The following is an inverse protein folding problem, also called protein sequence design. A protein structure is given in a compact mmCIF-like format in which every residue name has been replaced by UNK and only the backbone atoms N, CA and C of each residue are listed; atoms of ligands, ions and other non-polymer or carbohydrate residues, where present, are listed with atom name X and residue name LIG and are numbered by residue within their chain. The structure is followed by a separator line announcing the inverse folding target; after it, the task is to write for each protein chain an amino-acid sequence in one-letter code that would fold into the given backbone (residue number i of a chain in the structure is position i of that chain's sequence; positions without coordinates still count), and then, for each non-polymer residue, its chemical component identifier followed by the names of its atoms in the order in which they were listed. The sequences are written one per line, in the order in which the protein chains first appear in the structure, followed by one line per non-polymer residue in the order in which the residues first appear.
data_IF_577362614616
#
_entry.id   IF_577362614616
#
_cell.length_a   1.000
_cell.length_b   1.000
_cell.length_c   1.000
_cell.angle_alpha   90.00
_cell.angle_beta   90.00
_cell.angle_gamma   90.00
#
_symmetry.space_group_name_H-M   'P 1'
#
loop_
_entity.id
_entity.type
_entity.pdbx_description
1 polymer ?
#
# COMPACT_ATOMS: atom_id res chain seq x y z
N UNK A 1 -18.22 -56.98 -3.51
CA UNK A 1 -17.17 -56.84 -4.21
C UNK A 1 -17.57 -55.43 -4.79
N UNK A 2 -18.14 -55.50 -6.03
CA UNK A 2 -18.43 -54.33 -7.01
C UNK A 2 -19.38 -53.68 -6.13
N UNK A 3 -19.59 -53.24 -5.50
CA UNK A 3 -20.54 -52.12 -4.65
C UNK A 3 -19.97 -51.64 -3.46
N UNK A 4 -19.50 -52.14 -3.04
CA UNK A 4 -17.93 -51.95 -2.10
C UNK A 4 -16.66 -50.98 -2.60
N UNK A 5 -16.17 -51.33 -4.05
CA UNK A 5 -15.69 -50.78 -4.95
C UNK A 5 -16.43 -49.22 -5.76
N UNK A 6 -17.73 -49.26 -5.61
CA UNK A 6 -18.29 -47.72 -5.99
C UNK A 6 -18.57 -47.15 -4.89
N UNK A 7 -18.92 -47.03 -3.69
CA UNK A 7 -18.85 -46.86 -2.49
C UNK A 7 -17.70 -45.77 -2.60
N UNK A 8 -16.19 -46.68 -2.39
CA UNK A 8 -14.85 -46.07 -1.85
C UNK A 8 -14.33 -44.89 -3.02
N UNK A 9 -15.16 -45.46 -4.29
CA UNK A 9 -14.88 -43.93 -5.50
C UNK A 9 -15.49 -42.93 -5.33
N UNK A 10 -16.87 -43.18 -4.23
CA UNK A 10 -17.90 -41.72 -4.66
C UNK A 10 -17.06 -41.31 -3.49
N UNK A 11 -16.76 -41.81 -1.94
CA UNK A 11 -15.99 -41.11 -1.08
C UNK A 11 -14.73 -40.46 -1.17
N UNK A 12 -13.87 -41.25 -1.71
CA UNK A 12 -12.45 -40.43 -2.15
C UNK A 12 -12.78 -39.45 -3.45
N UNK A 13 -14.08 -39.23 -4.43
CA UNK A 13 -14.83 -38.25 -4.66
C UNK A 13 -14.69 -36.85 -4.05
N UNK A 14 -15.62 -36.89 -2.54
CA UNK A 14 -16.00 -36.12 -2.05
C UNK A 14 -14.84 -35.34 -1.14
N UNK A 15 -14.21 -36.78 -0.85
CA UNK A 15 -12.92 -35.62 -0.01
C UNK A 15 -11.75 -35.23 -0.65
N UNK A 16 -11.74 -35.13 -1.53
CA UNK A 16 -10.79 -34.68 -2.88
C UNK A 16 -11.44 -33.20 -3.19
N UNK A 17 -12.79 -33.48 -3.41
CA UNK A 17 -13.95 -32.15 -3.56
C UNK A 17 -13.48 -31.25 -2.21
N UNK A 18 -13.91 -31.78 -0.97
CA UNK A 18 -13.72 -31.06 -0.10
C UNK A 18 -12.92 -30.39 0.47
N UNK A 19 -11.21 -31.17 0.07
CA UNK A 19 -10.08 -30.61 0.23
C UNK A 19 -9.50 -29.34 -1.11
N UNK A 20 -10.02 -29.49 -2.11
CA UNK A 20 -9.69 -28.57 -3.24
C UNK A 20 -10.61 -27.50 -2.46
N UNK A 21 -11.94 -27.62 -2.11
CA UNK A 21 -12.30 -25.96 -1.56
C UNK A 21 -12.26 -25.40 -0.38
N UNK A 22 -11.14 -26.77 0.68
CA UNK A 22 -10.96 -25.78 1.27
C UNK A 22 -9.36 -25.22 1.38
N UNK A 23 -8.87 -25.87 0.55
CA UNK A 23 -7.56 -24.93 -0.62
C UNK A 23 -7.91 -23.78 -0.67
N UNK A 24 -9.08 -23.65 -1.58
CA UNK A 24 -9.44 -22.60 -2.45
C UNK A 24 -9.86 -21.27 -1.35
N UNK A 25 -10.99 -21.93 -0.57
CA UNK A 25 -11.60 -20.80 0.92
C UNK A 25 -9.93 -20.59 1.48
N UNK A 26 -9.00 -21.14 1.84
CA UNK A 26 -7.79 -20.71 2.25
C UNK A 26 -7.30 -19.89 1.69
N UNK A 27 -7.00 -20.28 0.55
CA UNK A 27 -6.17 -19.09 -0.55
C UNK A 27 -6.60 -18.19 -0.74
N UNK A 28 -8.40 -17.89 -1.18
CA UNK A 28 -9.34 -17.06 -1.12
C UNK A 28 -9.16 -15.79 0.05
N UNK A 29 -9.33 -16.66 1.54
CA UNK A 29 -9.21 -15.84 3.05
C UNK A 29 -7.44 -15.17 3.01
N UNK A 30 -6.40 -15.92 2.64
CA UNK A 30 -5.04 -15.35 3.01
C UNK A 30 -5.09 -14.49 1.89
N UNK A 31 -5.52 -14.20 1.01
CA UNK A 31 -5.45 -13.23 -0.16
C UNK A 31 -6.02 -11.92 0.13
N UNK A 32 -7.31 -11.83 0.74
CA UNK A 32 -7.97 -11.05 1.27
C UNK A 32 -7.63 -10.66 2.79
N UNK A 33 -6.34 -11.31 3.48
CA UNK A 33 -5.95 -10.50 4.35
C UNK A 33 -4.77 -9.88 4.48
N UNK A 34 -4.35 -10.08 3.31
CA UNK A 34 -3.33 -8.69 2.84
C UNK A 34 -3.91 -8.31 1.77
N UNK A 35 -4.99 -7.37 1.64
CA UNK A 35 -5.10 -6.69 0.45
C UNK A 35 -6.23 -5.91 1.20
N UNK A 36 -6.32 -4.43 1.65
CA UNK A 36 -6.74 -3.62 1.53
C UNK A 36 -8.25 -3.20 0.25
N UNK A 37 -9.54 -3.50 1.03
CA UNK A 37 -10.16 -3.45 0.03
C UNK A 37 -11.08 -2.70 -0.54
N UNK A 38 -10.49 -0.92 0.00
CA UNK A 38 -10.90 -0.02 -0.72
C UNK A 38 -9.65 0.97 -1.93
N UNK A 39 -8.40 0.63 -1.35
CA UNK A 39 -7.10 1.24 -2.20
C UNK A 39 -6.28 -0.15 -3.34
N UNK A 40 -7.39 -1.41 -2.57
CA UNK A 40 -6.33 -2.39 -3.45
C UNK A 40 -5.00 -2.68 -3.43
N UNK A 41 -4.50 -1.64 -2.64
CA UNK A 41 -3.12 -2.31 -2.11
C UNK A 41 -2.65 -3.11 -1.24
N UNK A 42 -1.75 -3.61 -0.56
CA UNK A 42 -1.44 -4.04 0.49
C UNK A 42 -1.95 -3.53 1.45
N UNK A 43 -2.26 -4.35 2.66
CA UNK A 43 -3.11 -3.39 4.05
C UNK A 43 -1.43 -3.18 5.01
N UNK A 44 -1.95 -2.66 6.25
CA UNK A 44 -0.76 -2.73 7.25
C UNK A 44 -0.41 -4.29 8.08
N UNK A 45 -1.67 -5.30 8.02
CA UNK A 45 -0.72 -6.36 8.37
C UNK A 45 0.16 -7.42 7.49
N UNK A 46 0.15 -7.30 6.03
CA UNK A 46 0.83 -7.45 5.04
C UNK A 46 2.18 -6.15 5.38
N UNK A 47 2.12 -5.49 5.25
CA UNK A 47 3.69 -4.33 5.52
C UNK A 47 4.20 -4.34 6.85
N UNK A 48 3.51 -5.08 7.99
CA UNK A 48 4.11 -4.91 9.27
C UNK A 48 5.17 -6.26 9.31
N UNK A 49 4.55 -7.27 8.32
CA UNK A 49 5.12 -8.30 8.08
C UNK A 49 5.92 -8.71 6.98
N UNK A 50 5.96 -7.74 6.37
CA UNK A 50 7.33 -7.18 5.23
C UNK A 50 8.73 -6.32 5.89
N UNK A 51 7.81 -4.99 7.17
CA UNK A 51 8.58 -4.33 7.62
C UNK A 51 9.87 -4.99 8.71
N UNK A 52 9.05 -6.47 9.55
CA UNK A 52 9.57 -6.81 10.35
C UNK A 52 11.13 -7.64 9.79
N UNK A 53 11.24 -7.99 8.45
CA UNK A 53 12.33 -8.47 7.64
C UNK A 53 12.91 -7.27 6.43
N UNK A 54 12.73 -6.31 7.18
CA UNK A 54 13.37 -5.30 5.95
C UNK A 54 14.68 -5.16 6.32
N UNK A 55 15.40 -4.74 7.86
CA UNK A 55 16.43 -5.02 8.31
C UNK A 55 17.84 -5.86 7.65
N UNK A 56 16.68 -7.25 7.22
CA UNK A 56 17.38 -8.92 7.20
C UNK A 56 17.67 -8.36 5.47
N UNK A 57 16.92 -7.84 4.77
CA UNK A 57 16.57 -7.59 3.67
C UNK A 57 17.90 -6.26 2.82
N UNK A 58 17.74 -5.15 4.20
CA UNK A 58 19.01 -3.99 4.06
C UNK A 58 20.09 -3.97 3.82
N UNK A 59 20.51 -5.32 4.57
CA UNK A 59 22.26 -5.86 4.76
C UNK A 59 22.42 -6.44 3.37
N UNK A 60 21.65 -6.63 2.48
CA UNK A 60 22.07 -7.08 1.25
C UNK A 60 21.56 -6.91 0.04
N UNK A 61 20.91 -5.55 0.27
CA UNK A 61 20.18 -4.75 -0.80
C UNK A 61 19.97 -3.40 -0.69
N UNK A 62 20.26 -2.45 -0.85
CA UNK A 62 19.26 -0.88 -0.46
C UNK A 62 18.24 -1.13 -0.65
N UNK A 63 17.20 -0.41 0.67
CA UNK A 63 16.33 0.06 0.74
C UNK A 63 15.32 1.02 0.78
N UNK A 64 15.17 1.57 0.19
CA UNK A 64 14.02 2.74 0.54
C UNK A 64 12.83 3.04 0.29
N UNK A 65 12.42 4.11 1.21
CA UNK A 65 10.64 3.89 1.05
C UNK A 65 10.40 6.13 1.15
N UNK A 66 8.61 5.77 0.51
CA UNK A 66 7.98 7.07 0.68
C UNK A 66 6.65 6.43 1.83
N UNK A 67 6.81 7.64 2.24
CA UNK A 67 5.46 7.75 3.41
C UNK A 67 4.75 8.87 2.55
N UNK A 68 3.51 8.55 2.55
CA UNK A 68 2.03 9.81 1.39
C UNK A 68 0.91 9.69 2.86
N UNK A 69 0.72 10.71 2.68
CA UNK A 69 -0.91 11.26 3.62
C UNK A 69 -1.49 12.28 2.67
N UNK A 70 -2.84 11.52 2.71
CA UNK A 70 -4.09 12.74 1.38
C UNK A 70 -4.04 14.02 2.35
N UNK A 71 -3.62 15.14 1.96
CA UNK A 71 -3.74 16.58 2.36
C UNK A 71 -5.16 16.94 2.55
N UNK A 72 -5.91 17.62 4.12
CA UNK A 72 -7.11 17.75 3.96
C UNK A 72 -7.64 16.70 3.86
N UNK A 73 -7.92 15.33 4.31
CA UNK A 73 -8.70 14.60 3.72
C UNK A 73 -9.81 14.45 4.62
N UNK A 74 -9.94 15.17 5.92
CA UNK A 74 -11.26 15.41 6.27
C UNK A 74 -12.04 16.09 6.18
N UNK A 75 -11.48 17.45 5.68
CA UNK A 75 -12.39 18.27 4.67
C UNK A 75 -12.66 18.01 3.34
N UNK A 76 -12.38 16.73 2.78
CA UNK A 76 -12.83 16.32 1.49
C UNK A 76 -13.97 15.24 2.31
N UNK A 77 -14.17 14.92 3.25
CA UNK A 77 -15.14 13.89 3.68
C UNK A 77 -16.10 14.70 4.30
N UNK A 78 -16.10 15.94 4.63
CA UNK A 78 -16.46 16.80 5.44
C UNK A 78 -17.82 17.63 4.33
N UNK A 79 -16.70 18.12 3.29
CA UNK A 79 -17.44 18.84 2.06
C UNK A 79 -18.15 18.31 1.64
N UNK A 80 -17.50 17.07 1.36
CA UNK A 80 -17.93 16.11 -0.55
C UNK A 80 -18.63 15.12 -0.07
N UNK A 81 -18.10 14.77 1.17
CA UNK A 81 -19.41 13.22 1.86
C UNK A 81 -18.08 12.05 1.87
N UNK A 82 -18.37 10.96 2.52
CA UNK A 82 -17.76 10.13 2.59
C UNK A 82 -16.81 9.55 1.71
N UNK A 83 -18.37 9.41 0.55
CA UNK A 83 -17.77 8.60 -0.64
C UNK A 83 -16.74 9.28 -1.19
N UNK A 84 -16.70 10.58 -1.45
CA UNK A 84 -15.57 11.51 -2.04
C UNK A 84 -14.23 11.20 -1.52
N UNK A 85 -14.40 10.90 0.20
CA UNK A 85 -13.00 10.16 0.84
C UNK A 85 -12.77 9.05 0.07
N UNK A 86 -13.49 7.94 0.03
CA UNK A 86 -13.56 6.54 -0.57
C UNK A 86 -12.77 6.63 -1.94
N UNK A 87 -13.41 8.07 -2.95
CA UNK A 87 -12.62 8.04 -4.37
C UNK A 87 -11.51 8.64 -3.98
N UNK A 88 -11.18 9.46 -2.99
CA UNK A 88 -9.62 10.05 -3.05
C UNK A 88 -8.71 8.65 -2.71
N UNK A 89 -9.49 7.97 -2.07
CA UNK A 89 -8.35 6.51 -1.63
C UNK A 89 -7.98 5.50 -2.90
N UNK A 90 -8.83 5.32 -3.38
CA UNK A 90 -9.33 4.66 -4.75
C UNK A 90 -8.31 5.68 -5.52
N UNK A 91 -8.09 6.53 -5.92
CA UNK A 91 -7.80 7.42 -6.53
C UNK A 91 -5.98 7.10 -6.44
N UNK A 92 -5.52 7.87 -5.01
CA UNK A 92 -3.84 7.19 -4.44
C UNK A 92 -3.92 5.95 -4.45
N UNK A 93 -4.64 4.73 -4.66
CA UNK A 93 -4.73 3.34 -4.30
C UNK A 93 -4.18 3.14 -5.90
N UNK A 94 -4.72 3.66 -6.59
CA UNK A 94 -4.64 3.12 -8.47
C UNK A 94 -3.28 3.86 -8.82
N UNK A 95 -3.30 4.45 -8.69
CA UNK A 95 -1.80 5.95 -8.62
C UNK A 95 -0.74 4.20 -8.25
N UNK A 96 -0.38 4.07 -7.25
CA UNK A 96 0.64 3.72 -6.33
C UNK A 96 0.33 2.28 -6.85
N UNK A 97 -1.02 1.38 -7.33
CA UNK A 97 -0.75 0.39 -7.90
C UNK A 97 0.13 0.23 -9.27
N UNK A 98 -0.10 1.41 -10.18
CA UNK A 98 0.46 1.56 -11.29
C UNK A 98 2.19 1.32 -11.52
N UNK A 99 3.03 2.39 -9.91
CA UNK A 99 3.84 2.31 -10.12
C UNK A 99 4.55 1.15 -8.99
N UNK A 100 3.68 0.04 -8.81
CA UNK A 100 4.10 -1.17 -8.08
C UNK A 100 4.87 -2.34 -9.00
N UNK A 101 6.04 -2.69 -9.10
CA UNK A 101 6.60 -3.93 -9.28
C UNK A 101 6.84 -4.87 -8.47
N UNK A 102 7.66 -6.00 -8.85
CA UNK A 102 8.26 -7.12 -7.91
C UNK A 102 9.18 -6.58 -6.59
N UNK A 103 9.82 -5.37 -6.38
CA UNK A 103 11.14 -4.69 -6.12
C UNK A 103 10.00 -3.23 -5.22
N UNK A 104 8.99 -3.20 -6.11
CA UNK A 104 8.45 -2.13 -5.49
C UNK A 104 7.07 -1.96 -5.06
N UNK A 105 6.58 -1.94 -3.32
CA UNK A 105 5.88 -2.71 -2.77
C UNK A 105 4.68 -0.83 -2.25
N UNK A 106 3.73 -1.34 -2.64
CA UNK A 106 2.85 -0.10 -2.04
C UNK A 106 1.67 -0.56 -1.00
N UNK A 107 1.55 0.15 0.18
CA UNK A 107 0.79 -0.26 1.28
C UNK A 107 -0.48 0.73 1.78
N UNK A 108 -1.25 0.97 2.17
CA UNK A 108 -2.19 1.44 3.04
C UNK A 108 -2.11 1.12 4.60
N UNK A 109 -1.70 2.09 5.23
CA UNK A 109 -1.12 1.50 6.47
C UNK A 109 -2.47 2.43 7.34
N UNK A 110 -3.09 3.24 7.27
CA UNK A 110 -4.09 4.04 7.87
C UNK A 110 -5.12 4.95 7.43
N UNK A 111 -5.94 5.23 7.64
CA UNK A 111 -7.25 6.16 7.09
C UNK A 111 -6.84 6.40 5.72
N UNK A 112 -6.09 7.57 5.75
CA UNK A 112 -5.31 8.65 4.35
C UNK A 112 -3.78 8.27 4.49
N UNK A 113 -3.00 6.93 5.06
CA UNK A 113 -1.95 7.02 4.93
C UNK A 113 -1.65 5.79 4.14
N UNK A 114 -0.66 6.00 3.40
CA UNK A 114 0.41 5.12 2.55
C UNK A 114 1.85 5.03 2.41
N UNK A 115 2.07 4.03 2.34
CA UNK A 115 4.10 3.72 2.11
C UNK A 115 4.28 2.88 1.06
N UNK A 116 5.34 3.28 0.57
CA UNK A 116 6.04 2.76 -0.61
C UNK A 116 7.33 2.00 -0.29
N UNK A 117 7.35 1.45 -0.30
CA UNK A 117 9.19 0.11 -0.03
C UNK A 117 9.50 -0.72 -1.39
N UNK A 118 10.95 0.44 -1.34
CA UNK A 118 11.42 -0.02 -2.99
C UNK A 118 12.78 -0.57 -2.49
N UNK A 119 12.90 -2.08 -3.04
CA UNK A 119 13.65 -3.02 -2.39
C UNK A 119 15.21 -2.77 -3.49
N UNK A 120 16.42 -3.23 -3.46
CA UNK A 120 17.19 -2.59 -4.48
C UNK A 120 17.19 -1.44 -5.28
N UNK A 121 16.41 -0.42 -4.54
CA UNK A 121 16.92 0.84 -5.81
C UNK A 121 18.08 1.77 -5.17
N UNK A 122 17.81 2.51 -5.75
CA UNK A 122 18.95 3.63 -5.32
C UNK A 122 18.15 4.92 -4.60
N UNK A 123 18.82 6.09 -4.12
CA UNK A 123 17.81 7.13 -3.56
C UNK A 123 16.98 7.78 -4.94
N UNK A 124 18.47 7.67 -6.19
CA UNK A 124 17.31 8.44 -7.42
C UNK A 124 16.40 8.23 -7.52
N UNK A 125 16.08 6.98 -7.34
CA UNK A 125 15.07 6.04 -8.56
C UNK A 125 13.75 6.38 -7.15
N UNK A 126 13.89 6.40 -5.60
CA UNK A 126 13.37 6.90 -5.06
C UNK A 126 12.55 8.95 -4.79
N UNK A 127 13.22 9.35 -5.78
CA UNK A 127 13.25 10.39 -6.24
C UNK A 127 12.27 10.78 -7.33
N UNK A 128 12.95 10.29 -8.28
CA UNK A 128 11.73 9.95 -9.60
C UNK A 128 10.62 9.49 -9.29
N UNK A 129 10.77 8.32 -8.46
CA UNK A 129 9.29 8.07 -8.02
C UNK A 129 7.95 8.71 -7.30
N UNK A 130 8.46 9.61 -6.37
CA UNK A 130 7.81 10.83 -6.04
C UNK A 130 7.40 11.32 -7.16
N UNK A 131 8.36 11.95 -7.89
CA UNK A 131 8.18 13.10 -9.30
C UNK A 131 6.67 12.35 -10.17
N UNK A 132 6.83 10.95 -10.69
CA UNK A 132 6.26 10.51 -10.90
C UNK A 132 4.78 10.20 -10.54
N UNK A 133 4.53 10.22 -9.01
CA UNK A 133 3.53 10.07 -8.10
C UNK A 133 2.61 11.53 -8.09
N UNK A 134 3.78 12.64 -8.41
CA UNK A 134 2.78 14.28 -8.34
C UNK A 134 2.35 14.53 -9.96
N UNK A 135 3.25 13.63 -10.75
CA UNK A 135 2.94 13.85 -12.16
C UNK A 135 1.12 13.68 -12.06
N UNK A 136 1.40 11.85 -11.75
CA UNK A 136 -0.04 11.45 -11.99
C UNK A 136 -1.46 11.98 -11.27
N UNK A 137 -0.40 12.68 -9.97
CA UNK A 137 -1.85 13.04 -9.40
C UNK A 137 -2.40 14.35 -10.03
N UNK A 138 -0.99 15.15 -10.97
CA UNK A 138 -1.64 16.67 -11.23
C UNK A 138 -2.82 16.36 -12.80
N UNK A 139 -2.30 14.92 -13.31
CA UNK A 139 -2.82 14.39 -14.60
C UNK A 139 -4.66 13.90 -13.90
N UNK A 140 -4.75 13.41 -12.49
CA UNK A 140 -6.41 13.21 -12.19
C UNK A 140 -6.66 14.30 -11.81
N UNK A 141 -6.33 15.47 -11.31
CA UNK A 141 -6.81 16.95 -11.07
C UNK A 141 -6.90 17.13 -12.36
N UNK A 142 -6.08 17.69 -13.22
CA UNK A 142 -6.43 18.38 -14.14
C UNK A 142 -7.66 17.67 -15.29
N UNK A 143 -7.79 16.34 -14.80
CA UNK A 143 -9.03 15.67 -15.77
C UNK A 143 -10.39 16.00 -15.44
N UNK A 144 -10.69 16.63 -13.97
CA UNK A 144 -11.93 17.25 -13.92
C UNK A 144 -13.17 16.31 -13.11
N UNK A 145 -12.44 14.92 -13.16
CA UNK A 145 -13.41 13.83 -12.97
C UNK A 145 -13.99 13.53 -11.56
N UNK A 146 -13.32 14.32 -10.20
CA UNK A 146 -13.62 14.56 -9.06
C UNK A 146 -13.63 16.07 -8.55
N UNK A 147 -15.06 15.97 -7.85
CA UNK A 147 -15.04 17.53 -7.39
C UNK A 147 -14.12 18.44 -6.93
N UNK A 148 -13.57 17.27 -6.14
CA UNK A 148 -12.13 18.04 -5.02
C UNK A 148 -10.89 17.93 -5.95
N UNK A 149 -9.43 18.70 -5.47
CA UNK A 149 -8.20 18.55 -5.92
C UNK A 149 -7.62 17.57 -4.48
N UNK A 150 -7.19 16.83 -5.22
CA UNK A 150 -6.56 16.25 -4.39
C UNK A 150 -5.36 16.23 -4.26
N UNK A 151 -4.43 16.45 -3.08
CA UNK A 151 -2.91 16.31 -2.79
C UNK A 151 -2.23 15.13 -2.23
N UNK A 152 -0.80 15.39 -2.10
CA UNK A 152 -0.38 14.39 -1.04
C UNK A 152 0.79 14.47 -0.50
N UNK A 153 1.15 14.83 1.01
CA UNK A 153 2.22 15.10 1.44
C UNK A 153 2.97 13.70 1.25
N UNK A 154 4.45 13.72 1.12
CA UNK A 154 4.87 13.02 0.76
C UNK A 154 6.77 13.08 1.64
N UNK A 155 6.82 11.64 2.40
CA UNK A 155 8.61 11.76 3.20
C UNK A 155 8.92 10.76 2.29
N UNK A 156 10.24 11.17 2.16
CA UNK A 156 11.30 10.21 1.44
C UNK A 156 12.87 9.77 2.12
N UNK A 157 12.97 8.67 2.39
CA UNK A 157 13.96 8.39 2.85
C UNK A 157 14.79 7.15 2.12
N UNK A 158 16.50 6.81 2.49
CA UNK A 158 16.72 5.21 2.74
C UNK A 158 16.48 4.71 4.13
N UNK A 159 16.90 3.38 3.61
CA UNK A 159 17.10 3.00 4.75
C UNK A 159 18.73 3.06 5.57
N UNK A 160 19.10 2.99 6.40
CA UNK A 160 19.89 2.75 6.95
C UNK A 160 20.23 1.60 7.46
N UNK A 161 21.18 0.24 6.92
CA UNK A 161 21.16 -0.25 7.51
C UNK A 161 22.34 -0.95 8.47
N UNK A 162 23.09 0.29 8.71
CA UNK A 162 23.64 0.53 10.14
C UNK A 162 22.90 0.34 11.48
N UNK A 163 21.49 1.27 11.11
CA UNK A 163 21.17 1.36 12.17
C UNK A 163 20.61 0.03 12.93
N UNK A 164 20.16 0.11 14.48
CA UNK A 164 19.92 -1.24 14.86
C UNK A 164 18.31 -0.77 15.37
N UNK A 165 17.64 0.52 15.30
CA UNK A 165 16.65 0.42 15.42
C UNK A 165 16.02 0.52 14.12
N UNK A 166 15.12 -0.74 13.48
CA UNK A 166 14.19 -0.37 12.60
C UNK A 166 13.26 0.56 12.65
N UNK A 167 12.72 1.13 13.59
CA UNK A 167 11.50 2.46 13.98
C UNK A 167 12.14 3.39 13.36
N UNK A 168 13.39 3.53 13.37
CA UNK A 168 13.84 4.68 13.15
C UNK A 168 13.41 5.81 11.71
N UNK A 169 13.84 4.46 11.00
CA UNK A 169 13.38 4.65 9.17
C UNK A 169 12.06 4.83 9.50
N UNK A 170 11.08 4.81 9.91
CA UNK A 170 9.62 4.90 9.72
C UNK A 170 9.26 6.31 10.53
N UNK A 171 10.25 6.84 11.40
CA UNK A 171 9.77 8.05 12.18
C UNK A 171 10.36 8.81 11.06
N UNK A 172 11.19 8.84 10.44
CA UNK A 172 12.53 9.54 9.48
C UNK A 172 11.43 9.65 8.20
N UNK A 173 10.91 8.65 7.73
CA UNK A 173 9.51 8.59 6.58
C UNK A 173 8.79 9.93 7.06
N UNK A 174 8.27 9.82 8.44
CA UNK A 174 6.83 10.48 9.07
C UNK A 174 7.27 11.52 9.10
N UNK A 175 8.28 12.23 9.73
CA UNK A 175 8.96 13.46 10.18
C UNK A 175 8.93 13.91 8.84
N UNK A 176 9.57 13.63 7.70
CA UNK A 176 9.89 14.20 6.32
C UNK A 176 8.31 14.89 5.85
N UNK A 177 7.44 13.46 6.10
CA UNK A 177 6.09 13.90 5.78
C UNK A 177 4.97 14.97 6.17
N UNK A 178 5.56 15.16 7.65
CA UNK A 178 5.04 16.30 8.30
C UNK A 178 5.84 17.65 8.12
N UNK A 179 6.25 17.72 8.20
CA UNK A 179 7.68 18.88 7.29
C UNK A 179 7.11 19.27 5.61
N UNK A 180 6.57 18.21 4.94
CA UNK A 180 6.27 18.71 3.62
C UNK A 180 4.58 19.10 3.91
N UNK A 181 3.68 18.76 4.79
CA UNK A 181 2.56 18.73 5.12
C UNK A 181 2.10 20.01 5.84
N UNK A 182 2.92 20.47 6.91
CA UNK A 182 3.20 22.40 7.55
C UNK A 182 3.40 23.00 6.47
N UNK A 183 4.53 23.01 5.86
CA UNK A 183 4.84 23.69 4.47
C UNK A 183 3.60 24.20 3.62
N UNK A 184 3.03 22.93 3.35
CA UNK A 184 1.29 23.30 2.25
C UNK A 184 0.29 23.38 3.43
N UNK A 185 0.08 23.69 4.33
CA UNK A 185 -1.03 24.19 5.06
C UNK A 185 -0.66 25.68 5.25
N UNK A 186 0.94 26.14 5.59
CA UNK A 186 1.12 27.80 5.63
C UNK A 186 0.54 28.08 3.93
N UNK A 187 1.50 27.97 2.99
CA UNK A 187 0.65 28.11 1.63
C UNK A 187 -0.51 28.10 0.99
N UNK A 188 -1.78 27.42 1.88
CA UNK A 188 -2.83 27.33 1.82
C UNK A 188 -3.26 28.75 2.84
N UNK A 189 -2.87 29.29 3.22
CA UNK A 189 -3.60 30.01 5.00
C UNK A 189 -3.11 31.54 4.25
N UNK A 190 -2.70 31.83 2.81
CA UNK A 190 -2.29 32.95 2.29
C UNK A 190 -3.48 32.88 1.28
#
# INVERSE_FOLDING_TARGET
TIVQNRFYGITVGWLSVSVAIQFVLMYASNHNAFIDGLSGLYNRNYFNGVYDKLGKAAKKRSVGGIMLDIDRFKAINDVYGHSAGDEAIRCVGGILAEISTENVHSFRIGGDEFVVLCIGKEEDFITRTTREIESMLAQFNASGVAEFELSLSMGQAMYDPTESDPDKFLRVLDLKMYEQKALRADDAAV
#
